data_IF_182942240300
#
_entry.id   IF_182942240300
#
_cell.length_a   1.000
_cell.length_b   1.000
_cell.length_c   1.000
_cell.angle_alpha   90.00
_cell.angle_beta   90.00
_cell.angle_gamma   90.00
#
_symmetry.space_group_name_H-M   'P 1'
#
loop_
_entity.id
_entity.type
_entity.pdbx_description
1 polymer ?
#
# COMPACT_ATOMS: atom_id res chain seq x y z
N UNK A 1 -19.38 5.14 -26.16
CA UNK A 1 -18.75 6.49 -24.89
C UNK A 1 -19.76 7.77 -25.07
N UNK A 2 -19.41 8.44 -26.30
CA UNK A 2 -19.78 9.34 -26.16
C UNK A 2 -21.78 9.55 -26.23
N UNK A 3 -22.54 9.05 -26.57
CA UNK A 3 -23.91 8.79 -26.14
C UNK A 3 -24.46 7.90 -25.12
N UNK A 4 -23.65 7.51 -24.20
CA UNK A 4 -24.05 6.66 -22.61
C UNK A 4 -23.71 8.28 -22.37
N UNK A 5 -21.94 8.81 -22.39
CA UNK A 5 -21.75 9.81 -21.36
C UNK A 5 -23.10 11.02 -21.44
N UNK A 6 -23.28 11.29 -22.79
CA UNK A 6 -24.95 12.19 -23.21
C UNK A 6 -26.14 11.74 -22.24
N UNK A 7 -26.47 10.30 -22.07
CA UNK A 7 -27.89 9.85 -21.46
C UNK A 7 -27.41 9.67 -20.29
N UNK A 8 -26.45 9.63 -19.58
CA UNK A 8 -26.32 9.34 -18.15
C UNK A 8 -25.86 10.50 -17.36
N UNK A 9 -25.09 11.41 -18.04
CA UNK A 9 -24.68 12.39 -17.69
C UNK A 9 -24.04 13.04 -16.19
N UNK A 10 -23.44 11.11 -15.72
CA UNK A 10 -22.71 11.07 -14.41
C UNK A 10 -21.10 11.42 -14.36
N UNK A 11 -20.34 11.30 -15.85
CA UNK A 11 -19.35 10.94 -15.72
C UNK A 11 -18.69 11.54 -16.78
N UNK A 12 -17.31 12.09 -17.11
CA UNK A 12 -16.23 12.35 -18.30
C UNK A 12 -15.67 11.56 -18.76
N UNK A 13 -15.68 11.73 -20.61
CA UNK A 13 -15.04 10.79 -20.95
C UNK A 13 -13.68 10.99 -20.79
N UNK A 14 -12.46 10.30 -21.31
CA UNK A 14 -10.87 10.42 -20.89
C UNK A 14 -10.55 11.65 -21.04
N UNK A 15 -11.23 12.05 -22.75
CA UNK A 15 -10.44 13.45 -23.78
C UNK A 15 -10.83 14.51 -23.16
N UNK A 16 -11.68 14.64 -21.95
CA UNK A 16 -12.62 15.60 -21.24
C UNK A 16 -11.92 15.73 -19.45
N UNK A 17 -10.99 15.18 -19.60
CA UNK A 17 -10.11 15.01 -17.76
C UNK A 17 -8.92 15.52 -17.96
N UNK A 18 -8.62 15.90 -17.08
CA UNK A 18 -7.53 16.38 -17.06
C UNK A 18 -6.80 15.60 -16.31
N UNK A 19 -5.23 14.66 -17.26
CA UNK A 19 -5.16 13.50 -16.26
C UNK A 19 -3.75 14.26 -15.20
N UNK A 20 -3.82 13.77 -14.57
CA UNK A 20 -3.04 13.51 -13.06
C UNK A 20 -1.85 13.82 -13.08
N UNK A 21 -0.51 15.03 -12.63
CA UNK A 21 0.45 15.34 -12.83
C UNK A 21 1.28 14.72 -12.61
N UNK A 22 1.20 13.21 -12.25
CA UNK A 22 1.82 12.51 -12.08
C UNK A 22 2.04 11.18 -13.60
N UNK A 23 1.21 11.65 -14.50
CA UNK A 23 1.62 11.18 -15.72
C UNK A 23 2.60 11.78 -16.74
N UNK A 24 3.27 12.85 -16.19
CA UNK A 24 4.46 13.49 -16.84
C UNK A 24 5.61 12.98 -15.94
N UNK A 25 5.57 12.14 -14.76
CA UNK A 25 6.72 11.85 -13.91
C UNK A 25 7.17 10.90 -14.50
N UNK A 26 8.59 10.73 -14.22
CA UNK A 26 9.56 9.70 -14.26
C UNK A 26 9.25 9.35 -12.58
N UNK A 27 8.82 7.94 -12.67
CA UNK A 27 8.38 7.22 -11.84
C UNK A 27 9.45 5.90 -11.15
N UNK A 28 10.12 5.71 -10.01
CA UNK A 28 10.81 4.83 -9.46
C UNK A 28 10.10 4.12 -8.33
N UNK A 29 10.25 2.76 -8.74
CA UNK A 29 9.11 1.70 -7.62
C UNK A 29 10.55 1.07 -6.79
N UNK A 30 10.15 1.01 -5.68
CA UNK A 30 11.53 0.43 -4.55
C UNK A 30 11.32 -1.09 -5.18
N UNK A 31 10.60 -2.04 -5.19
CA UNK A 31 10.29 -3.50 -5.30
C UNK A 31 11.53 -4.34 -6.11
N UNK A 32 12.30 -3.86 -6.97
CA UNK A 32 13.53 -4.65 -8.16
C UNK A 32 14.37 -4.14 -7.45
N UNK A 33 14.60 -3.14 -6.48
CA UNK A 33 15.69 -2.82 -5.43
C UNK A 33 16.00 -3.26 -4.29
N UNK A 34 14.33 -3.80 -3.40
CA UNK A 34 14.55 -4.16 -2.02
C UNK A 34 13.90 -5.35 -1.99
N UNK A 35 13.01 -5.59 -2.82
CA UNK A 35 12.02 -6.45 -2.06
C UNK A 35 11.08 -6.15 -0.97
N UNK A 36 11.22 -6.95 -0.29
CA UNK A 36 10.51 -7.26 1.21
C UNK A 36 11.38 -6.45 2.16
N UNK A 37 12.71 -5.84 1.90
CA UNK A 37 13.55 -5.50 2.88
C UNK A 37 14.21 -3.65 2.43
N UNK A 38 12.94 -3.12 2.18
CA UNK A 38 12.65 -1.86 1.88
C UNK A 38 12.81 -1.11 3.05
N UNK A 39 13.60 0.28 2.90
CA UNK A 39 13.78 0.84 4.43
C UNK A 39 14.13 2.42 3.84
N UNK A 40 13.86 3.21 5.41
CA UNK A 40 13.75 5.18 4.72
C UNK A 40 15.15 5.07 4.21
N UNK A 41 16.43 4.60 4.78
CA UNK A 41 17.94 4.91 4.45
C UNK A 41 17.79 4.47 2.60
N UNK A 42 17.86 3.44 2.46
CA UNK A 42 17.77 2.58 0.71
C UNK A 42 16.91 3.18 0.15
N UNK A 43 15.43 4.08 0.21
CA UNK A 43 15.02 4.55 -0.32
C UNK A 43 15.49 5.90 -0.68
N UNK A 44 16.17 6.52 0.50
CA UNK A 44 16.92 7.96 0.62
C UNK A 44 17.98 7.94 -0.27
N UNK A 45 19.01 6.50 -0.55
CA UNK A 45 20.00 6.53 -1.46
C UNK A 45 19.35 6.30 -2.97
N UNK A 46 18.69 5.27 -2.77
CA UNK A 46 18.09 5.31 -4.29
C UNK A 46 18.03 6.59 -5.02
N UNK A 47 16.82 6.93 -4.37
CA UNK A 47 16.11 8.75 -4.68
C UNK A 47 17.64 9.58 -5.03
N UNK A 48 18.65 9.60 -4.15
CA UNK A 48 19.92 10.44 -4.14
C UNK A 48 20.60 9.78 -5.56
N UNK A 49 20.89 8.50 -5.69
CA UNK A 49 21.49 8.06 -7.00
C UNK A 49 20.65 8.30 -8.16
N UNK A 50 19.47 8.69 -8.32
CA UNK A 50 18.83 8.39 -9.56
C UNK A 50 19.16 10.11 -9.70
N UNK A 51 19.23 10.97 -8.78
CA UNK A 51 19.05 12.37 -8.51
C UNK A 51 20.82 12.78 -9.25
N UNK A 52 21.73 12.37 -8.93
CA UNK A 52 23.29 12.02 -8.78
C UNK A 52 23.24 11.90 -10.34
N UNK A 53 22.73 10.50 -10.60
CA UNK A 53 22.88 10.31 -12.06
C UNK A 53 21.97 10.72 -12.98
N UNK A 54 21.58 12.06 -12.89
CA UNK A 54 21.13 13.08 -14.26
C UNK A 54 19.36 12.65 -14.27
N UNK A 55 18.98 11.46 -13.60
CA UNK A 55 17.56 11.12 -13.91
C UNK A 55 16.37 11.16 -12.34
N UNK A 56 16.55 12.19 -11.63
CA UNK A 56 15.65 12.26 -10.56
C UNK A 56 14.37 12.22 -10.84
N UNK A 57 13.29 10.82 -10.13
CA UNK A 57 12.34 10.75 -10.04
C UNK A 57 11.44 11.88 -9.19
N UNK A 58 10.48 12.36 -10.28
CA UNK A 58 9.13 13.23 -9.13
C UNK A 58 8.10 12.06 -8.54
N UNK A 59 7.94 10.67 -8.98
CA UNK A 59 7.25 9.71 -8.18
C UNK A 59 8.34 8.84 -7.56
N UNK A 60 8.14 8.41 -6.14
CA UNK A 60 8.49 7.24 -5.67
C UNK A 60 7.29 6.52 -5.15
N UNK A 61 7.36 5.39 -5.53
CA UNK A 61 6.61 4.09 -4.88
C UNK A 61 6.94 3.30 -3.84
N UNK A 62 6.82 3.46 -2.99
CA UNK A 62 7.07 2.19 -1.54
C UNK A 62 6.57 0.90 -1.37
N UNK A 63 6.80 0.50 -2.43
CA UNK A 63 6.39 -1.07 -2.86
C UNK A 63 6.20 -2.17 -1.17
N UNK A 64 6.16 -3.02 -1.40
CA UNK A 64 5.75 -4.17 -0.62
C UNK A 64 7.39 -4.27 0.43
N UNK A 65 7.05 -4.03 1.85
CA UNK A 65 8.17 -4.42 2.90
C UNK A 65 7.66 -3.16 3.60
N UNK A 66 6.78 -2.46 3.93
CA UNK A 66 6.75 -1.48 4.51
C UNK A 66 5.62 -1.83 5.52
N UNK A 67 5.00 -2.33 5.16
CA UNK A 67 3.73 -2.30 6.84
C UNK A 67 4.25 -3.05 7.41
N UNK A 68 3.77 -3.10 8.91
CA UNK A 68 4.10 -4.05 10.09
C UNK A 68 3.36 -5.31 9.83
N UNK A 69 3.74 -6.46 10.06
CA UNK A 69 2.96 -7.76 10.25
C UNK A 69 3.43 -8.34 11.11
N UNK A 70 2.02 -8.92 11.41
CA UNK A 70 1.86 -10.41 12.92
C UNK A 70 1.01 -10.94 12.62
N UNK A 71 1.59 -12.32 13.43
CA UNK A 71 0.82 -13.38 13.58
C UNK A 71 -0.41 -13.17 14.33
N UNK A 72 -1.42 -14.12 14.25
CA UNK A 72 -2.78 -14.51 14.80
C UNK A 72 -2.27 -14.41 16.52
N UNK A 73 -1.56 -15.55 16.66
CA UNK A 73 -0.89 -15.56 18.35
C UNK A 73 -0.25 -14.61 19.14
N UNK A 74 0.02 -13.69 17.90
CA UNK A 74 0.87 -11.97 18.81
C UNK A 74 0.26 -12.06 19.50
N UNK A 75 0.31 -10.99 20.79
CA UNK A 75 -0.67 -9.61 21.11
C UNK A 75 -0.66 -8.82 20.69
N UNK A 76 -1.80 -8.65 20.47
CA UNK A 76 -2.17 -7.37 19.74
C UNK A 76 -1.64 -5.98 20.31
N UNK A 77 -1.02 -5.90 21.27
CA UNK A 77 -0.16 -4.73 21.50
C UNK A 77 1.19 -4.57 21.26
N UNK A 78 1.68 -6.26 20.75
CA UNK A 78 2.79 -5.99 20.23
C UNK A 78 3.09 -6.18 18.40
N UNK A 79 3.36 -4.50 18.55
CA UNK A 79 3.81 -4.69 16.68
C UNK A 79 4.38 -5.72 15.92
N UNK A 80 4.37 -6.33 15.46
CA UNK A 80 4.98 -7.62 14.74
C UNK A 80 6.59 -7.34 14.20
N UNK A 81 7.38 -6.58 15.21
CA UNK A 81 9.01 -6.32 14.47
C UNK A 81 9.90 -7.39 14.33
N UNK A 82 9.42 -8.59 14.67
CA UNK A 82 10.72 -9.19 14.82
C UNK A 82 10.17 -11.20 14.11
N UNK A 83 9.10 -10.96 13.65
CA UNK A 83 8.36 -12.33 13.55
C UNK A 83 8.02 -12.76 12.37
N UNK A 84 8.85 -13.25 11.10
CA UNK A 84 8.27 -14.04 10.04
C UNK A 84 7.78 -15.63 10.27
N UNK A 85 7.22 -15.54 9.16
CA UNK A 85 7.22 -16.78 7.91
C UNK A 85 6.02 -16.54 7.25
N UNK A 86 5.63 -16.25 5.93
CA UNK A 86 5.62 -17.29 5.19
C UNK A 86 6.77 -17.13 3.85
N UNK A 87 7.26 -18.61 4.24
CA UNK A 87 8.77 -18.41 2.74
C UNK A 87 10.27 -17.59 3.19
N UNK A 88 11.02 -17.96 3.77
CA UNK A 88 12.36 -17.67 4.62
C UNK A 88 12.78 -15.97 3.85
N UNK A 89 12.67 -14.96 4.60
CA UNK A 89 13.71 -13.62 3.98
C UNK A 89 12.89 -12.71 5.07
N UNK A 90 13.49 -12.06 6.29
CA UNK A 90 13.64 -11.14 7.06
C UNK A 90 14.58 -10.76 7.78
N UNK A 91 15.30 -9.79 7.97
CA UNK A 91 15.84 -9.02 8.93
C UNK A 91 15.38 -7.43 8.65
N UNK A 92 14.70 -7.35 10.02
CA UNK A 92 15.35 -5.71 10.89
C UNK A 92 14.43 -4.53 10.50
N UNK A 93 13.45 -4.07 10.62
CA UNK A 93 13.43 -2.86 10.81
C UNK A 93 13.90 -1.42 9.97
N UNK A 94 13.23 -0.68 9.45
CA UNK A 94 12.65 0.67 9.64
C UNK A 94 12.76 1.11 10.88
N UNK A 95 13.41 1.52 11.72
CA UNK A 95 13.15 2.44 12.61
C UNK A 95 12.96 3.69 11.47
N UNK A 96 11.65 3.67 11.42
CA UNK A 96 10.96 5.19 10.87
C UNK A 96 11.94 6.22 11.58
N UNK A 97 12.66 7.13 11.60
CA UNK A 97 13.57 7.79 12.29
C UNK A 97 11.98 8.76 13.40
N UNK A 98 13.09 8.60 14.81
CA UNK A 98 12.09 9.05 15.65
C UNK A 98 10.44 10.07 15.50
N UNK A 99 10.67 10.35 14.27
CA UNK A 99 9.53 11.28 14.07
C UNK A 99 8.23 10.27 12.83
N UNK A 100 8.43 9.27 12.43
CA UNK A 100 7.48 8.53 11.86
C UNK A 100 7.54 9.14 10.47
N UNK A 101 6.47 8.27 9.67
CA UNK A 101 6.49 7.81 8.15
C UNK A 101 6.42 9.51 7.48
N UNK A 102 5.82 10.29 7.90
CA UNK A 102 5.23 11.95 7.72
C UNK A 102 6.36 12.63 7.67
N UNK A 103 7.35 12.41 8.74
CA UNK A 103 8.43 13.12 8.67
C UNK A 103 9.11 12.43 7.62
N UNK A 104 9.06 11.05 6.98
CA UNK A 104 10.13 10.83 6.09
C UNK A 104 9.70 11.31 4.59
N UNK A 105 8.77 11.02 4.73
CA UNK A 105 7.81 12.07 3.18
C UNK A 105 7.91 13.40 2.85
N UNK A 106 7.84 13.92 4.48
CA UNK A 106 8.25 15.37 4.02
C UNK A 106 9.42 15.68 3.90
N UNK A 107 10.72 15.11 4.80
CA UNK A 107 12.31 15.19 4.24
C UNK A 107 12.78 14.57 3.32
N UNK A 108 12.44 13.66 2.30
CA UNK A 108 12.24 12.85 1.03
C UNK A 108 11.89 14.07 -0.02
N UNK A 109 10.80 14.93 0.30
CA UNK A 109 10.29 15.97 -0.72
C UNK A 109 11.08 17.12 -0.57
N UNK A 110 11.13 17.88 0.22
CA UNK A 110 11.92 18.47 0.80
C UNK A 110 13.54 18.84 0.71
N UNK A 111 14.26 18.00 1.26
CA UNK A 111 15.66 17.21 0.54
C UNK A 111 15.59 17.98 -1.32
N UNK A 112 15.07 16.40 -1.83
CA UNK A 112 15.37 16.31 -3.46
C UNK A 112 14.81 16.89 -3.92
N UNK A 113 13.15 17.82 -3.70
CA UNK A 113 12.42 19.00 -4.50
C UNK A 113 12.25 18.74 -6.10
N UNK A 114 12.37 17.58 -6.29
CA UNK A 114 11.67 16.51 -7.41
C UNK A 114 10.78 15.49 -7.17
N UNK A 115 11.29 15.33 -6.22
CA UNK A 115 10.09 14.06 -5.63
C UNK A 115 8.90 14.85 -5.45
N UNK A 116 7.92 15.11 -6.30
CA UNK A 116 6.31 15.63 -5.99
C UNK A 116 5.33 14.78 -5.56
N UNK A 117 5.42 13.49 -6.23
CA UNK A 117 4.89 12.48 -5.75
C UNK A 117 5.42 11.38 -4.61
N UNK A 118 4.76 10.60 -3.51
CA UNK A 118 5.17 9.47 -2.65
C UNK A 118 3.80 8.48 -2.41
N UNK A 119 3.85 7.46 -3.45
CA UNK A 119 2.84 6.27 -3.25
C UNK A 119 3.24 5.25 -2.03
N UNK A 120 2.37 4.37 -1.53
CA UNK A 120 2.83 3.26 -0.71
C UNK A 120 2.13 2.35 -1.90
N UNK A 121 2.22 1.12 -1.88
CA UNK A 121 1.49 -0.32 -1.91
C UNK A 121 0.96 -0.99 -0.57
N UNK A 122 -0.22 -1.59 -0.96
CA UNK A 122 -1.03 -2.51 -0.11
C UNK A 122 -2.10 -3.36 -0.93
N UNK A 123 -2.03 -4.73 -0.20
CA UNK A 123 -2.81 -5.77 -1.10
C UNK A 123 -4.91 -5.39 -1.27
N UNK A 124 -5.29 -5.61 -1.88
CA UNK A 124 -6.41 -5.60 -1.79
C UNK A 124 -7.34 -5.01 -0.26
N UNK A 125 -7.12 -6.51 0.49
CA UNK A 125 -7.44 -7.09 1.55
C UNK A 125 -6.65 -6.47 3.00
N UNK A 126 -6.01 -5.58 2.44
CA UNK A 126 -4.71 -4.89 3.50
C UNK A 126 -3.58 -5.32 3.16
N UNK A 127 -2.82 -6.29 3.51
CA UNK A 127 -1.42 -6.83 3.65
C UNK A 127 -1.88 -8.70 2.95
N UNK A 128 -1.05 -9.37 2.74
CA UNK A 128 -1.19 -10.44 2.02
C UNK A 128 -2.11 -11.35 2.57
N UNK A 129 -1.96 -11.24 4.17
CA UNK A 129 -2.76 -12.17 4.85
C UNK A 129 -3.75 -11.55 4.91
N UNK A 130 -4.79 -9.85 5.31
CA UNK A 130 -5.41 -9.32 4.79
C UNK A 130 -5.76 -9.09 6.60
N UNK A 131 -6.60 -7.83 7.00
CA UNK A 131 -6.28 -7.74 8.35
C UNK A 131 -6.89 -8.30 9.21
N UNK A 132 -6.00 -7.98 10.62
CA UNK A 132 -5.86 -8.77 11.61
C UNK A 132 -7.32 -8.65 12.33
N UNK A 133 -8.19 -10.10 13.04
CA UNK A 133 -9.59 -9.52 13.95
C UNK A 133 -9.35 -9.10 15.25
N UNK A 134 -10.09 -8.53 16.07
CA UNK A 134 -10.31 -7.81 17.12
C UNK A 134 -8.99 -7.17 17.02
N UNK A 135 -8.48 -6.11 16.72
CA UNK A 135 -7.62 -5.35 16.74
C UNK A 135 -8.61 -4.06 16.78
N UNK A 136 -8.08 -3.32 18.16
CA UNK A 136 -9.23 -1.73 18.73
C UNK A 136 -9.05 -1.05 17.49
N UNK A 137 -9.48 -0.26 17.50
CA UNK A 137 -9.81 0.82 15.66
C UNK A 137 -9.62 0.04 14.30
N UNK A 138 -9.22 -0.85 14.08
CA UNK A 138 -10.28 -1.44 12.91
C UNK A 138 -11.34 -1.90 12.63
N UNK A 139 -11.87 -2.13 11.93
CA UNK A 139 -13.11 -2.63 11.17
C UNK A 139 -13.42 -4.29 11.36
N UNK A 140 -14.51 -4.72 12.00
CA UNK A 140 -14.76 -6.60 12.44
C UNK A 140 -13.97 -7.09 11.28
N UNK A 141 -13.36 -7.73 11.03
CA UNK A 141 -12.90 -8.42 10.11
C UNK A 141 -12.89 -10.45 10.50
N UNK A 142 -12.95 -11.37 9.78
CA UNK A 142 -13.52 -12.67 10.03
C UNK A 142 -12.50 -13.36 9.02
N UNK A 143 -11.08 -14.52 9.27
CA UNK A 143 -10.47 -15.10 9.20
C UNK A 143 -11.35 -16.42 7.93
N UNK A 144 -11.22 -16.31 6.61
CA UNK A 144 -11.73 -16.80 5.95
C UNK A 144 -10.50 -17.94 5.48
N UNK A 145 -10.81 -19.41 5.24
CA UNK A 145 -10.20 -20.37 4.48
C UNK A 145 -10.22 -20.20 3.40
N UNK A 146 -9.07 -19.99 2.14
CA UNK A 146 -9.61 -20.47 0.38
C UNK A 146 -10.11 -21.92 0.59
N UNK A 147 -11.04 -22.15 -0.62
CA UNK A 147 -11.68 -23.24 -0.57
C UNK A 147 -11.09 -24.51 -1.73
N UNK A 148 -10.11 -23.05 -2.52
CA UNK A 148 -9.57 -23.94 -3.56
C UNK A 148 -8.16 -24.31 -3.55
N UNK A 149 -7.14 -23.79 -2.24
CA UNK A 149 -6.19 -24.28 -2.36
C UNK A 149 -6.20 -23.96 -1.08
N UNK A 150 -5.45 -25.51 -0.35
CA UNK A 150 -4.62 -25.41 0.81
C UNK A 150 -4.15 -24.41 1.38
N UNK A 151 -4.51 -22.92 2.41
CA UNK A 151 -3.46 -22.58 2.49
C UNK A 151 -3.65 -21.86 4.10
N UNK A 152 -3.09 -20.98 4.81
CA UNK A 152 -3.55 -19.53 5.31
C UNK A 152 -4.90 -19.67 5.49
N UNK A 153 -5.52 -19.31 6.57
CA UNK A 153 -6.85 -18.22 6.42
C UNK A 153 -6.41 -16.67 6.15
N UNK A 154 -7.18 -15.87 5.09
CA UNK A 154 -7.07 -14.22 4.98
C UNK A 154 -7.92 -13.56 6.44
N UNK A 155 -7.84 -12.60 6.60
CA UNK A 155 -8.65 -11.56 7.70
C UNK A 155 -9.49 -10.81 6.34
N UNK A 156 -10.74 -11.10 6.78
CA UNK A 156 -11.59 -10.31 5.50
C UNK A 156 -12.28 -9.41 6.29
N UNK A 157 -12.19 -8.36 5.89
CA UNK A 157 -13.39 -7.42 6.26
C UNK A 157 -14.64 -7.66 5.45
N UNK A 158 -16.30 -7.49 6.11
CA UNK A 158 -17.39 -7.46 5.15
C UNK A 158 -17.84 -6.67 4.52
N UNK A 159 -17.95 -7.01 3.13
CA UNK A 159 -18.79 -5.80 2.07
C UNK A 159 -19.38 -4.83 2.62
N UNK A 160 -20.36 -4.92 3.87
CA UNK A 160 -20.86 -3.91 4.98
C UNK A 160 -19.66 -2.92 5.56
N UNK A 161 -18.68 -3.35 5.46
CA UNK A 161 -17.68 -2.25 6.17
C UNK A 161 -16.31 -2.23 6.07
N UNK A 162 -16.52 -2.48 4.17
CA UNK A 162 -14.99 -2.43 3.45
C UNK A 162 -14.64 -1.28 3.33
N UNK A 163 -15.75 0.20 3.34
CA UNK A 163 -15.76 1.43 3.35
C UNK A 163 -14.73 1.69 4.69
N UNK A 164 -15.03 1.31 5.74
CA UNK A 164 -14.12 2.11 6.86
C UNK A 164 -13.06 1.39 7.34
N UNK A 165 -12.71 0.27 6.64
CA UNK A 165 -11.44 0.16 6.07
C UNK A 165 -10.39 1.00 5.26
N UNK A 166 -11.50 0.99 4.14
CA UNK A 166 -10.28 1.87 3.38
C UNK A 166 -10.34 3.42 3.65
N UNK A 167 -10.93 3.76 4.25
CA UNK A 167 -11.34 5.44 4.95
C UNK A 167 -10.27 5.23 5.64
N UNK A 168 -10.33 4.14 6.83
CA UNK A 168 -9.42 4.26 7.82
C UNK A 168 -7.60 3.78 7.72
N UNK A 169 -7.78 3.51 6.05
CA UNK A 169 -6.02 3.21 5.73
C UNK A 169 -5.58 4.20 4.53
N UNK A 170 -6.98 5.09 4.44
CA UNK A 170 -5.97 5.85 3.08
C UNK A 170 -6.38 7.25 4.10
N UNK A 171 -7.51 7.72 4.99
CA UNK A 171 -7.16 9.06 6.08
C UNK A 171 -5.49 8.90 6.48
N UNK A 172 -5.45 7.51 6.87
CA UNK A 172 -3.96 7.35 7.99
C UNK A 172 -3.08 7.53 6.96
N UNK A 173 -2.72 7.12 5.92
CA UNK A 173 -1.50 7.91 4.58
C UNK A 173 -2.11 9.10 4.16
N UNK A 174 -3.20 9.74 3.99
CA UNK A 174 -3.21 11.22 3.88
C UNK A 174 -2.41 11.91 4.55
N UNK A 175 -3.05 11.79 6.27
CA UNK A 175 -2.11 12.55 6.97
C UNK A 175 -0.86 12.10 7.19
N UNK A 176 0.02 11.19 6.42
CA UNK A 176 1.26 10.93 6.85
C UNK A 176 2.04 11.28 4.83
N UNK A 177 0.69 12.11 4.34
CA UNK A 177 1.83 13.06 3.42
C UNK A 177 2.14 12.41 2.10
N UNK A 178 1.09 10.76 2.01
CA UNK A 178 1.26 9.69 0.81
C UNK A 178 0.05 10.17 -0.11
N UNK A 179 0.38 10.45 -1.31
CA UNK A 179 -0.26 11.21 -2.24
C UNK A 179 -1.28 10.53 -3.09
N UNK A 180 -1.00 8.73 -2.82
CA UNK A 180 -1.34 7.63 -3.81
C UNK A 180 -0.92 6.62 -3.11
N UNK A 181 -2.02 5.76 -3.51
CA UNK A 181 -1.79 4.24 -3.48
C UNK A 181 -1.60 3.20 -4.56
N UNK A 182 -0.84 2.22 -4.91
CA UNK A 182 -0.91 0.71 -5.60
C UNK A 182 -1.49 -0.50 -4.74
N UNK A 183 -2.53 -0.62 -5.22
CA UNK A 183 -3.71 -1.64 -4.89
C UNK A 183 -3.20 -2.97 -5.70
N UNK A 184 -2.39 -4.00 -5.37
CA UNK A 184 -2.91 -5.22 -5.71
C UNK A 184 -3.78 -6.31 -5.47
N UNK A 185 -3.58 -7.46 -6.32
CA UNK A 185 -4.47 -8.23 -6.17
C UNK A 185 -5.94 -7.84 -6.53
N UNK A 186 -6.32 -7.13 -7.60
CA UNK A 186 -7.29 -6.77 -7.91
C UNK A 186 -8.02 -7.67 -8.92
N UNK A 187 -7.07 -8.34 -9.42
CA UNK A 187 -7.53 -9.00 -11.11
C UNK A 187 -7.72 -10.81 -10.07
N UNK A 188 -8.20 -11.31 -10.77
CA UNK A 188 -8.96 -12.82 -10.22
C UNK A 188 -7.45 -13.64 -9.43
N UNK A 189 -7.76 -14.17 -8.15
CA UNK A 189 -7.31 -14.92 -7.88
C UNK A 189 -8.51 -15.79 -7.48
N UNK A 190 -8.33 -17.39 -7.20
CA UNK A 190 -9.08 -18.06 -6.61
C UNK A 190 -9.75 -17.70 -5.56
N UNK A 191 -9.30 -16.56 -4.81
CA UNK A 191 -9.72 -16.13 -3.44
C UNK A 191 -10.64 -14.77 -3.69
N UNK A 192 -10.95 -14.42 -4.98
CA UNK A 192 -11.88 -13.30 -5.46
C UNK A 192 -12.85 -13.78 -5.14
N UNK A 193 -12.83 -15.04 -6.07
CA UNK A 193 -14.45 -15.77 -6.21
C UNK A 193 -15.08 -16.27 -4.84
N UNK A 194 -14.28 -16.60 -3.76
CA UNK A 194 -14.61 -17.27 -2.45
C UNK A 194 -15.58 -15.58 -2.12
N UNK A 195 -14.92 -14.36 -2.08
CA UNK A 195 -14.99 -13.23 -1.85
C UNK A 195 -16.85 -12.37 -2.20
N UNK A 196 -16.28 -13.17 -3.52
CA UNK A 196 -17.72 -11.98 -4.27
C UNK A 196 -19.40 -13.52 -4.33
N UNK A 197 -18.56 -14.63 -3.51
CA UNK A 197 -19.93 -15.71 -3.28
C UNK A 197 -20.30 -15.50 -2.41
N UNK A 198 -19.90 -15.23 -1.15
CA UNK A 198 -20.49 -14.35 0.18
C UNK A 198 -21.75 -12.94 0.38
#
# INVERSE_FOLDING_TARGET
MGVVRAHLGTFKLLDEKDPPGIVDKFGWCTWDAFYLTVNPQGIWDGVKGLADGGCPPGLVLIDDGWQSISHDEDPVTKEGMNHTVAGEQMPRKAEVTEKGMGAFVRDLKDEFGTVDYVYVWHALCGYWGGIRPNVPGLPESVVVRPKLSPGNGIGLVPPELVDQMYDGIHSHLENAGIDGVKVDVIHVSSIQYSMLSI
#
